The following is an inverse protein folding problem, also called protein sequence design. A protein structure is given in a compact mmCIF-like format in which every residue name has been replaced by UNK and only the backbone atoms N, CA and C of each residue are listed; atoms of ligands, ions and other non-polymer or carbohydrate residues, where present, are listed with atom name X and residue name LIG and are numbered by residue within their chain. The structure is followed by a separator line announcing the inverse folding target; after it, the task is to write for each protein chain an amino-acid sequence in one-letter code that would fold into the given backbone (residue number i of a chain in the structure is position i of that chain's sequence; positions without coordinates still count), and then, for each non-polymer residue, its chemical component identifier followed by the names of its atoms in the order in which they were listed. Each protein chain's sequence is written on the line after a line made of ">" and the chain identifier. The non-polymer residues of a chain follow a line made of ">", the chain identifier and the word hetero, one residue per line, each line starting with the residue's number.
data_IF_561099696620
#
_entry.id   IF_561099696620
#
_cell.length_a   1.000
_cell.length_b   1.000
_cell.length_c   1.000
_cell.angle_alpha   90.00
_cell.angle_beta   90.00
_cell.angle_gamma   90.00
#
_symmetry.space_group_name_H-M   'P 1'
#
loop_
_entity.id
_entity.type
_entity.pdbx_description
1 polymer ?
#
# COMPACT_ATOMS: atom_id res chain seq x y z
N UNK A 1 26.33 29.94 1.42
CA UNK A 1 26.04 30.29 2.52
C UNK A 1 26.17 30.05 3.44
N UNK A 2 25.30 30.47 4.91
CA UNK A 2 25.34 30.03 5.94
C UNK A 2 23.90 29.09 6.16
N UNK A 3 23.30 28.42 6.53
CA UNK A 3 22.16 27.78 7.05
C UNK A 3 22.23 28.70 7.96
N UNK A 4 20.77 28.80 7.14
CA UNK A 4 19.73 29.53 8.67
C UNK A 4 19.25 28.34 9.85
N UNK A 5 19.57 28.87 10.84
CA UNK A 5 18.75 28.21 12.41
C UNK A 5 17.33 27.44 11.65
N UNK A 6 17.49 25.88 11.68
CA UNK A 6 15.95 25.45 12.03
C UNK A 6 14.56 26.11 12.56
N UNK A 7 15.18 26.55 13.99
CA UNK A 7 13.84 27.31 14.52
C UNK A 7 13.50 28.45 13.66
N UNK A 8 14.33 29.22 13.35
CA UNK A 8 14.06 30.41 12.71
C UNK A 8 13.83 30.01 11.06
N UNK A 9 13.80 29.39 10.35
CA UNK A 9 12.98 29.04 9.44
C UNK A 9 11.62 28.23 9.32
N UNK A 10 11.54 27.89 10.45
CA UNK A 10 10.26 27.58 11.02
C UNK A 10 9.37 28.59 12.02
N UNK A 11 10.39 29.63 12.03
CA UNK A 11 9.37 30.60 13.30
C UNK A 11 8.84 29.99 14.08
N UNK A 12 9.17 29.15 14.67
CA UNK A 12 9.07 29.05 16.53
C UNK A 12 10.19 28.93 16.93
N UNK A 13 10.09 28.90 18.84
CA UNK A 13 10.96 28.97 19.47
C UNK A 13 11.75 27.97 19.73
N UNK A 14 12.48 27.79 20.19
CA UNK A 14 13.23 26.88 20.96
C UNK A 14 13.16 25.55 21.72
N UNK A 15 11.96 26.62 22.22
CA UNK A 15 11.25 25.65 23.29
C UNK A 15 9.30 24.95 22.92
N UNK A 16 9.66 25.48 21.80
CA UNK A 16 8.11 24.91 20.77
C UNK A 16 8.37 23.72 21.35
N UNK A 17 6.65 22.91 21.83
CA UNK A 17 6.32 22.02 21.51
C UNK A 17 6.02 21.22 20.28
N UNK A 18 5.70 19.72 19.98
CA UNK A 18 5.73 19.03 19.10
C UNK A 18 4.35 19.49 18.14
N UNK A 19 3.13 19.99 19.03
CA UNK A 19 2.30 20.81 18.03
C UNK A 19 2.12 21.94 17.46
N UNK A 20 3.35 23.00 18.05
CA UNK A 20 3.45 23.88 17.41
C UNK A 20 4.53 23.66 16.53
N UNK A 21 5.34 22.80 16.50
CA UNK A 21 6.18 22.31 15.62
C UNK A 21 5.67 22.22 14.09
N UNK A 22 4.68 20.91 14.11
CA UNK A 22 3.71 20.62 13.56
C UNK A 22 2.90 21.60 12.68
N UNK A 23 2.77 22.70 13.46
CA UNK A 23 1.47 23.78 13.07
C UNK A 23 2.45 24.32 11.58
N UNK A 24 3.33 25.01 12.39
CA UNK A 24 4.64 25.83 11.89
C UNK A 24 4.47 25.33 10.63
N UNK A 25 5.07 23.77 10.29
CA UNK A 25 5.31 23.21 9.24
C UNK A 25 4.15 23.34 8.15
N UNK A 26 3.15 22.63 8.35
CA UNK A 26 1.93 22.80 7.75
C UNK A 26 1.80 24.10 7.26
N UNK A 27 2.04 25.32 8.09
CA UNK A 27 1.72 26.85 7.53
C UNK A 27 2.71 27.12 6.35
N UNK A 28 3.65 26.63 6.53
CA UNK A 28 4.86 27.15 5.46
C UNK A 28 5.07 26.17 4.46
N UNK A 29 4.52 24.86 4.46
CA UNK A 29 4.32 23.58 3.29
C UNK A 29 3.11 23.97 2.37
N UNK A 30 2.11 24.27 3.14
CA UNK A 30 1.00 24.50 2.54
C UNK A 30 1.08 25.80 1.46
N UNK A 31 1.94 27.04 2.23
CA UNK A 31 2.12 28.48 1.85
C UNK A 31 3.48 28.19 0.39
N UNK A 32 4.11 27.07 0.10
CA UNK A 32 5.73 27.01 -0.60
C UNK A 32 5.39 25.62 -1.50
N UNK A 33 4.02 25.17 -1.28
CA UNK A 33 3.55 23.89 -1.89
C UNK A 33 3.94 23.87 -3.79
N UNK A 34 5.14 22.82 -3.73
CA UNK A 34 5.13 22.93 -5.53
C UNK A 34 4.08 23.21 -6.59
N UNK A 35 2.57 22.53 -6.07
CA UNK A 35 1.24 22.03 -6.72
C UNK A 35 0.66 24.19 -6.33
N UNK A 36 1.08 24.06 -5.75
CA UNK A 36 0.45 26.08 -5.64
C UNK A 36 1.28 27.02 -6.08
N UNK A 37 2.74 26.79 -6.55
CA UNK A 37 3.33 27.93 -6.76
C UNK A 37 4.25 27.15 -8.15
N UNK A 38 3.65 26.84 -9.17
CA UNK A 38 4.86 25.87 -9.80
C UNK A 38 5.68 26.59 -10.48
N UNK A 39 6.95 26.04 -10.47
CA UNK A 39 8.11 27.12 -11.27
C UNK A 39 8.21 28.11 -10.73
N UNK A 40 8.04 28.31 -9.43
CA UNK A 40 8.64 29.38 -8.48
C UNK A 40 10.33 28.58 -7.61
N UNK A 41 11.24 29.24 -7.67
CA UNK A 41 12.37 29.04 -7.12
C UNK A 41 12.88 28.91 -6.15
N UNK A 42 11.65 30.13 -5.70
CA UNK A 42 12.10 30.73 -4.29
C UNK A 42 11.22 29.95 -3.04
N UNK A 43 10.15 29.65 -3.60
CA UNK A 43 8.85 28.82 -3.18
C UNK A 43 9.57 27.46 -3.05
N UNK A 44 10.24 26.92 -3.83
CA UNK A 44 11.05 25.81 -3.64
C UNK A 44 12.10 25.39 -2.27
N UNK A 45 12.76 26.08 -3.04
CA UNK A 45 13.92 26.80 -1.92
C UNK A 45 12.93 26.51 -0.30
N UNK A 46 12.18 27.26 0.16
CA UNK A 46 11.58 28.01 1.32
C UNK A 46 11.00 26.59 1.72
N UNK A 47 10.57 25.32 0.86
CA UNK A 47 10.02 24.12 0.93
C UNK A 47 10.67 23.20 1.49
N UNK A 48 11.78 23.00 0.48
CA UNK A 48 13.30 21.97 0.87
C UNK A 48 13.58 22.65 2.53
N UNK A 49 13.95 23.77 2.71
CA UNK A 49 14.26 24.33 4.01
C UNK A 49 13.39 24.19 4.99
N UNK A 50 12.38 24.30 4.71
CA UNK A 50 11.51 24.45 6.19
C UNK A 50 11.26 22.34 6.32
N UNK A 51 11.02 21.83 5.24
CA UNK A 51 10.76 20.03 5.44
C UNK A 51 12.26 19.88 5.60
N UNK A 52 13.53 19.99 5.64
CA UNK A 52 14.46 19.45 6.70
C UNK A 52 14.66 20.00 7.78
N UNK A 53 13.95 21.08 7.91
CA UNK A 53 14.30 21.90 9.93
C UNK A 53 13.18 20.97 10.71
N UNK A 54 12.19 20.68 9.97
CA UNK A 54 11.30 19.93 10.12
C UNK A 54 11.45 18.29 10.46
N UNK A 55 12.21 17.79 9.49
CA UNK A 55 12.40 16.41 9.68
C UNK A 55 13.86 15.67 10.73
N UNK A 56 14.55 17.34 11.24
CA UNK A 56 15.25 17.20 12.36
C UNK A 56 14.73 17.73 14.09
N UNK A 57 13.60 18.91 13.79
CA UNK A 57 13.09 19.10 15.48
C UNK A 57 12.18 18.53 15.54
N UNK A 58 11.38 17.26 14.24
CA UNK A 58 10.12 16.58 14.55
C UNK A 58 10.83 14.95 15.57
N UNK A 59 12.05 14.80 15.60
CA UNK A 59 12.46 13.54 16.39
C UNK A 59 13.41 13.78 17.44
N UNK A 60 12.96 13.49 18.54
CA UNK A 60 13.82 14.14 19.68
C UNK A 60 15.25 13.51 19.78
N UNK A 61 15.51 12.64 18.97
CA UNK A 61 17.32 12.75 19.45
C UNK A 61 17.88 13.56 18.38
N UNK A 62 17.53 13.75 16.81
CA UNK A 62 17.91 14.83 16.46
C UNK A 62 17.87 16.00 16.79
N UNK A 63 17.08 16.42 17.57
CA UNK A 63 16.43 17.73 18.14
C UNK A 63 17.67 17.84 19.28
N UNK A 64 18.07 17.24 20.00
CA UNK A 64 18.72 16.84 21.08
C UNK A 64 20.23 17.36 20.26
N UNK A 65 20.54 16.52 19.38
CA UNK A 65 21.70 16.30 18.99
C UNK A 65 21.79 18.13 17.89
N UNK A 66 21.25 18.41 17.39
CA UNK A 66 20.95 19.95 17.36
C UNK A 66 21.03 20.93 18.15
N UNK A 67 20.41 20.97 19.23
CA UNK A 67 20.49 21.82 20.21
C UNK A 67 22.11 22.20 21.14
N UNK A 68 23.02 20.84 21.07
CA UNK A 68 23.75 20.52 21.26
C UNK A 68 24.99 21.03 20.61
N UNK A 69 25.33 20.84 19.08
CA UNK A 69 26.04 20.53 18.46
C UNK A 69 25.43 21.49 16.90
N UNK A 70 24.89 22.13 17.00
CA UNK A 70 24.19 22.47 15.85
C UNK A 70 24.27 21.46 14.30
N UNK A 71 24.31 22.54 13.23
CA UNK A 71 24.45 21.59 12.13
C UNK A 71 25.72 20.58 11.86
N UNK A 72 26.51 20.21 13.13
CA UNK A 72 27.86 19.28 12.95
C UNK A 72 27.31 18.43 13.92
N UNK A 73 26.78 18.32 14.94
CA UNK A 73 25.92 17.20 15.49
C UNK A 73 24.92 16.38 14.67
N UNK A 74 24.33 16.76 13.45
CA UNK A 74 23.08 15.86 13.01
C UNK A 74 24.43 15.21 11.75
N UNK A 75 25.15 15.69 11.02
CA UNK A 75 26.63 14.85 10.29
C UNK A 75 27.49 13.82 10.98
N UNK A 76 27.80 14.23 12.42
CA UNK A 76 29.25 13.27 12.44
C UNK A 76 28.20 12.32 13.02
N UNK A 77 27.03 11.48 13.46
CA UNK A 77 26.77 10.39 13.78
C UNK A 77 26.49 9.04 12.59
N UNK A 78 28.00 8.67 11.97
CA UNK A 78 27.98 7.53 11.21
C UNK A 78 26.88 6.78 11.03
N UNK A 79 25.84 6.98 10.41
CA UNK A 79 24.99 6.18 9.52
C UNK A 79 25.56 5.68 8.46
N UNK A 80 25.95 4.39 7.98
CA UNK A 80 26.53 4.00 6.98
C UNK A 80 25.55 4.43 6.11
N UNK A 81 25.58 5.72 4.98
CA UNK A 81 24.43 6.33 4.10
C UNK A 81 25.20 7.93 4.31
N UNK A 82 26.18 8.23 4.24
CA UNK A 82 25.94 10.26 4.43
C UNK A 82 24.92 10.17 3.55
N UNK A 83 24.56 11.55 4.46
CA UNK A 83 23.32 12.26 3.22
C UNK A 83 23.98 12.52 1.81
N UNK A 84 23.60 12.61 0.64
CA UNK A 84 23.89 12.81 -0.51
C UNK A 84 23.83 14.02 -0.71
N UNK A 85 25.41 14.81 -1.42
CA UNK A 85 25.31 15.79 -1.33
C UNK A 85 23.97 16.33 -2.39
N UNK A 86 23.20 17.55 -1.80
CA UNK A 86 22.03 18.02 -2.65
C UNK A 86 21.87 18.54 -3.61
N UNK A 87 22.76 18.02 -4.64
CA UNK A 87 23.08 18.41 -6.38
C UNK A 87 22.29 17.90 -6.67
N UNK A 88 21.58 16.94 -7.21
CA UNK A 88 21.01 16.26 -8.18
C UNK A 88 19.37 16.14 -7.80
N UNK A 89 18.39 16.46 -8.59
CA UNK A 89 17.07 16.87 -7.95
C UNK A 89 16.29 15.88 -8.35
N UNK A 90 16.49 14.61 -9.09
CA UNK A 90 16.06 13.37 -9.47
C UNK A 90 15.87 12.47 -8.37
N UNK A 91 16.76 12.47 -7.67
CA UNK A 91 17.01 11.41 -6.16
C UNK A 91 15.76 11.77 -4.81
N UNK A 92 15.36 13.80 -5.13
CA UNK A 92 15.08 14.00 -4.08
C UNK A 92 13.68 13.03 -3.79
N UNK A 93 12.53 12.63 -5.04
CA UNK A 93 11.81 12.36 -4.80
C UNK A 93 11.45 11.35 -4.67
N UNK A 94 12.01 10.48 -4.50
CA UNK A 94 12.59 8.86 -3.77
C UNK A 94 12.90 8.82 -2.64
N UNK A 95 14.20 9.58 -2.17
CA UNK A 95 14.22 9.76 -0.85
C UNK A 95 13.25 10.16 -0.22
N UNK A 96 12.71 11.58 -0.26
CA UNK A 96 11.39 11.75 0.01
C UNK A 96 10.24 11.11 0.48
N UNK A 97 9.47 10.10 -0.72
CA UNK A 97 8.48 9.31 -1.15
C UNK A 97 9.39 8.25 0.43
N UNK A 98 10.25 7.24 0.53
CA UNK A 98 11.04 6.24 1.36
C UNK A 98 11.10 6.77 2.87
N UNK A 99 11.20 8.43 2.47
CA UNK A 99 11.31 8.86 4.31
C UNK A 99 10.03 9.76 4.81
N UNK A 100 9.34 10.39 4.03
CA UNK A 100 7.53 10.77 4.07
C UNK A 100 7.10 9.73 3.76
N UNK A 101 7.00 8.70 3.24
CA UNK A 101 6.13 7.34 3.16
C UNK A 101 5.84 6.85 4.32
N UNK A 102 6.94 6.91 5.15
CA UNK A 102 6.91 6.09 6.10
C UNK A 102 6.83 6.68 7.73
N UNK A 103 6.90 7.99 7.27
CA UNK A 103 6.99 8.60 8.78
C UNK A 103 5.08 9.38 8.64
N UNK A 104 4.29 9.65 7.42
CA UNK A 104 3.37 10.12 6.74
C UNK A 104 2.29 9.28 6.75
N UNK A 105 2.75 7.64 6.27
CA UNK A 105 2.00 6.71 5.97
C UNK A 105 1.39 6.54 7.30
N UNK A 106 0.90 6.76 8.32
CA UNK A 106 0.63 5.86 9.08
C UNK A 106 1.12 5.02 10.29
N UNK A 107 1.65 4.93 11.26
CA UNK A 107 2.46 4.65 12.51
C UNK A 107 1.77 2.91 11.86
N UNK A 108 2.06 2.36 11.08
CA UNK A 108 2.18 0.87 10.26
C UNK A 108 3.46 0.63 11.22
N UNK A 109 3.83 0.42 12.56
CA UNK A 109 4.77 -0.57 12.91
C UNK A 109 5.49 -1.60 11.96
N UNK A 110 7.04 -1.51 11.52
CA UNK A 110 7.37 -2.58 10.63
C UNK A 110 7.13 -3.87 11.65
N UNK A 111 5.55 -4.18 11.38
CA UNK A 111 5.17 -5.63 11.48
C UNK A 111 6.09 -6.33 10.17
N UNK A 112 6.64 -6.75 11.30
CA UNK A 112 7.41 -7.97 10.69
C UNK A 112 6.89 -8.92 10.66
N UNK A 113 5.81 -8.78 10.26
CA UNK A 113 4.27 -9.57 9.59
C UNK A 113 5.00 -10.28 8.03
N UNK A 114 5.31 -11.88 8.46
CA UNK A 114 5.77 -12.56 7.14
C UNK A 114 4.74 -12.84 6.66
N UNK A 115 3.55 -11.85 6.79
CA UNK A 115 1.96 -12.49 6.18
C UNK A 115 2.07 -11.53 4.47
N UNK A 116 2.39 -11.97 3.78
CA UNK A 116 2.33 -11.50 2.23
C UNK A 116 1.03 -11.54 1.78
N UNK A 117 0.29 -10.24 1.32
CA UNK A 117 -1.46 -10.02 1.21
C UNK A 117 -1.43 -11.07 -0.45
N UNK A 118 -2.75 -11.38 0.15
CA UNK A 118 -3.52 -12.37 -1.17
C UNK A 118 -3.27 -11.71 -2.44
N UNK A 119 -3.15 -12.36 -3.27
CA UNK A 119 -3.81 -11.08 -5.14
C UNK A 119 -5.22 -11.07 -5.05
N UNK A 120 -5.37 -10.26 -5.96
CA UNK A 120 -6.70 -9.78 -5.91
C UNK A 120 -7.21 -9.93 -7.40
N UNK A 121 -8.38 -10.59 -7.33
CA UNK A 121 -8.90 -11.23 -8.51
C UNK A 121 -10.06 -10.28 -9.09
N UNK A 122 -9.96 -10.74 -10.49
CA UNK A 122 -11.00 -10.30 -11.36
C UNK A 122 -11.85 -11.04 -11.70
N UNK A 123 -13.73 -10.78 -11.55
CA UNK A 123 -14.69 -11.56 -12.48
C UNK A 123 -15.39 -10.43 -13.40
N UNK A 124 -15.47 -11.03 -14.38
CA UNK A 124 -16.40 -10.55 -15.33
C UNK A 124 -17.86 -10.89 -15.38
N UNK A 125 -19.27 -9.72 -15.09
CA UNK A 125 -20.44 -10.28 -14.46
C UNK A 125 -21.07 -9.90 -15.59
N UNK A 126 -21.86 -10.29 -16.54
CA UNK A 126 -22.53 -10.11 -17.27
C UNK A 126 -24.27 -9.94 -16.71
N UNK A 127 -24.63 -9.01 -17.31
CA UNK A 127 -26.38 -8.31 -16.29
C UNK A 127 -27.37 -7.41 -17.56
N UNK A 128 -28.26 -7.68 -17.43
CA UNK A 128 -29.11 -7.37 -18.54
C UNK A 128 -29.79 -6.27 -18.50
N UNK A 129 -30.08 -5.04 -19.53
CA UNK A 129 -30.32 -3.79 -19.16
C UNK A 129 -31.70 -3.65 -18.11
N UNK A 130 -32.66 -4.77 -17.92
CA UNK A 130 -33.26 -4.59 -17.31
C UNK A 130 -32.69 -5.11 -15.87
N UNK A 131 -31.70 -5.37 -15.21
CA UNK A 131 -31.23 -5.54 -14.57
C UNK A 131 -30.09 -4.16 -13.58
N UNK A 132 -29.92 -3.35 -14.70
CA UNK A 132 -29.31 -2.53 -14.66
C UNK A 132 -30.33 -1.11 -13.82
N UNK A 133 -31.99 -1.37 -14.82
CA UNK A 133 -32.28 -0.42 -14.26
C UNK A 133 -33.01 -0.40 -12.70
N UNK A 134 -33.16 -1.59 -12.95
CA UNK A 134 -34.01 -2.29 -11.60
C UNK A 134 -32.90 -2.25 -9.77
N UNK A 135 -31.61 -2.33 -10.79
CA UNK A 135 -30.33 -3.39 -9.54
C UNK A 135 -30.72 -4.50 -9.11
N UNK A 136 -29.67 -5.83 -8.82
CA UNK A 136 -30.17 -6.76 -8.76
C UNK A 136 -28.87 -6.99 -8.01
N UNK A 137 -29.13 -8.15 -7.20
CA UNK A 137 -28.34 -9.50 -6.28
C UNK A 137 -27.85 -10.93 -7.41
N UNK A 138 -26.81 -10.77 -7.89
CA UNK A 138 -25.98 -12.41 -8.26
C UNK A 138 -25.74 -12.79 -7.69
N UNK A 139 -25.29 -13.98 -7.66
CA UNK A 139 -24.72 -15.03 -7.11
C UNK A 139 -23.29 -15.73 -7.84
N UNK A 140 -22.29 -14.90 -7.46
CA UNK A 140 -21.55 -16.03 -8.71
C UNK A 140 -20.13 -17.03 -7.32
N UNK A 141 -20.27 -17.85 -8.62
CA UNK A 141 -19.21 -18.76 -7.68
C UNK A 141 -17.94 -18.86 -8.39
N UNK A 142 -16.53 -18.38 -7.16
CA UNK A 142 -15.05 -18.15 -7.79
C UNK A 142 -14.02 -19.37 -7.22
N UNK A 143 -13.60 -19.82 -8.59
CA UNK A 143 -12.46 -20.74 -7.83
C UNK A 143 -11.27 -19.61 -6.69
N UNK A 144 -10.92 -19.87 -5.46
CA UNK A 144 -10.31 -19.32 -5.20
C UNK A 144 -9.17 -19.98 -3.94
N UNK A 145 -7.85 -19.34 -3.64
CA UNK A 145 -7.46 -20.09 -2.43
C UNK A 145 -7.75 -19.46 -1.68
N UNK A 146 -8.20 -20.50 -0.14
CA UNK A 146 -8.78 -19.92 0.69
C UNK A 146 -7.94 -20.22 2.12
N UNK A 147 -7.97 -19.74 3.87
CA UNK A 147 -7.06 -20.15 4.63
C UNK A 147 -7.25 -21.68 4.97
N UNK A 148 -6.40 -22.63 4.80
CA UNK A 148 -6.82 -23.84 5.38
C UNK A 148 -7.55 -24.04 6.92
N UNK A 149 -8.79 -24.82 7.25
CA UNK A 149 -9.40 -24.92 7.95
C UNK A 149 -8.64 -25.68 8.96
N UNK A 150 -7.76 -26.41 8.63
CA UNK A 150 -7.26 -27.87 9.66
C UNK A 150 -6.13 -27.03 10.55
N UNK A 151 -5.27 -26.08 9.54
CA UNK A 151 -4.29 -25.64 10.65
C UNK A 151 -4.13 -24.14 10.70
N UNK A 152 -5.31 -23.48 10.58
CA UNK A 152 -5.47 -21.93 10.36
C UNK A 152 -4.32 -21.41 9.56
N UNK A 153 -3.98 -21.38 8.45
CA UNK A 153 -2.89 -20.76 8.06
C UNK A 153 -1.40 -21.29 8.07
N UNK A 154 -1.29 -21.88 9.38
CA UNK A 154 0.03 -21.71 9.74
C UNK A 154 1.24 -23.26 8.79
N UNK A 155 0.37 -24.16 8.06
CA UNK A 155 1.16 -25.11 7.03
C UNK A 155 1.43 -26.38 8.14
N UNK A 156 1.40 -26.10 9.46
CA UNK A 156 2.01 -27.22 10.65
C UNK A 156 0.76 -27.85 10.45
N UNK A 157 0.71 -29.15 10.84
CA UNK A 157 0.03 -30.14 11.54
C UNK A 157 -0.63 -29.74 12.64
N UNK A 158 -2.20 -30.01 12.83
CA UNK A 158 -3.57 -29.37 14.15
C UNK A 158 -2.20 -29.88 15.20
N UNK A 159 -2.17 -29.30 16.50
CA UNK A 159 -1.47 -29.42 17.28
C UNK A 159 0.25 -29.53 17.56
N UNK A 160 0.79 -28.66 16.54
CA UNK A 160 2.23 -28.42 16.21
C UNK A 160 2.49 -26.66 15.63
N UNK A 161 3.27 -26.46 15.73
CA UNK A 161 3.53 -24.71 15.82
C UNK A 161 4.70 -25.07 14.59
N UNK A 162 4.91 -23.95 13.91
CA UNK A 162 6.16 -24.04 12.85
C UNK A 162 7.16 -23.45 13.74
N UNK A 163 8.55 -23.96 13.77
CA UNK A 163 9.53 -23.28 14.56
C UNK A 163 10.48 -22.42 13.50
N UNK A 164 11.12 -21.84 14.65
CA UNK A 164 12.30 -20.90 13.94
C UNK A 164 13.51 -21.05 13.53
N UNK A 165 13.33 -20.71 11.87
CA UNK A 165 14.70 -21.71 11.07
C UNK A 165 16.13 -21.28 12.11
N UNK A 166 16.49 -22.41 12.43
CA UNK A 166 18.07 -22.45 13.01
C UNK A 166 19.21 -21.55 12.74
N UNK A 167 18.99 -21.61 11.20
CA UNK A 167 19.75 -21.22 9.91
C UNK A 167 20.16 -18.92 9.95
N UNK A 168 18.66 -18.83 10.30
CA UNK A 168 18.40 -17.30 9.94
C UNK A 168 17.80 -16.93 10.95
N UNK A 169 17.78 -17.82 12.55
CA UNK A 169 17.17 -17.37 13.64
C UNK A 169 15.58 -17.02 13.45
N UNK A 170 14.72 -17.03 12.59
CA UNK A 170 13.92 -16.48 12.20
C UNK A 170 13.85 -14.83 11.10
N UNK A 171 15.02 -14.68 10.37
CA UNK A 171 15.42 -13.43 9.79
C UNK A 171 14.65 -13.85 8.59
N UNK A 172 14.35 -14.94 8.11
CA UNK A 172 14.41 -15.39 6.66
C UNK A 172 15.40 -15.07 5.51
N UNK A 173 16.20 -14.53 5.91
CA UNK A 173 17.26 -14.03 4.89
C UNK A 173 19.21 -14.32 5.65
N UNK A 174 19.54 -14.93 4.98
CA UNK A 174 21.24 -14.85 5.41
C UNK A 174 22.18 -14.05 4.74
N UNK A 175 22.96 -13.34 5.62
CA UNK A 175 23.97 -11.76 5.40
C UNK A 175 25.51 -12.16 5.25
N UNK A 176 25.76 -12.18 3.71
CA UNK A 176 27.31 -13.01 3.33
C UNK A 176 27.71 -11.60 2.99
N UNK A 177 29.03 -11.83 3.82
CA UNK A 177 29.97 -10.91 3.99
C UNK A 177 31.24 -11.25 3.20
N UNK A 178 31.48 -10.91 2.38
CA UNK A 178 32.58 -11.14 1.02
C UNK A 178 33.56 -9.32 1.40
N UNK A 179 34.62 -9.28 1.87
CA UNK A 179 35.21 -7.94 1.92
C UNK A 179 34.45 -6.91 2.38
N UNK A 180 34.03 -5.59 1.91
CA UNK A 180 33.25 -4.29 1.97
C UNK A 180 32.23 -4.94 1.42
N UNK A 181 31.81 -5.67 1.01
CA UNK A 181 30.26 -5.94 0.64
C UNK A 181 29.49 -6.74 1.30
N UNK A 182 28.21 -6.16 1.54
CA UNK A 182 27.29 -6.90 2.42
C UNK A 182 25.89 -7.59 1.44
N UNK A 183 25.84 -8.88 1.10
CA UNK A 183 24.91 -8.88 0.45
C UNK A 183 23.70 -10.21 1.15
N UNK A 184 22.08 -9.70 1.27
CA UNK A 184 21.66 -10.39 1.84
C UNK A 184 20.92 -11.24 0.82
N UNK A 185 20.77 -12.40 1.05
CA UNK A 185 19.78 -13.39 -0.01
C UNK A 185 18.67 -13.92 1.38
N UNK A 186 17.66 -14.87 0.22
CA UNK A 186 16.97 -15.57 1.05
C UNK A 186 17.78 -16.94 1.83
N UNK A 187 17.25 -17.27 2.89
CA UNK A 187 17.39 -18.30 3.63
C UNK A 187 17.21 -19.90 2.89
N UNK A 188 18.08 -20.57 2.68
CA UNK A 188 17.68 -21.94 1.61
C UNK A 188 17.33 -22.99 2.40
N UNK A 189 17.51 -22.73 4.09
CA UNK A 189 17.03 -23.71 4.57
C UNK A 189 15.25 -23.21 4.62
N UNK A 190 15.07 -22.21 5.04
CA UNK A 190 13.43 -21.96 5.13
C UNK A 190 12.88 -21.26 3.95
N UNK A 191 13.45 -21.20 2.71
CA UNK A 191 13.17 -20.73 1.58
C UNK A 191 13.44 -19.24 1.76
N UNK A 192 13.50 -18.42 2.64
CA UNK A 192 12.84 -16.92 2.96
C UNK A 192 12.01 -16.78 4.25
N UNK A 193 11.22 -18.07 4.53
CA UNK A 193 10.44 -17.92 5.24
C UNK A 193 10.40 -17.43 6.85
N UNK A 194 11.64 -17.64 7.35
CA UNK A 194 12.14 -17.38 8.52
C UNK A 194 11.84 -18.82 9.31
N UNK A 195 10.62 -19.49 9.05
CA UNK A 195 9.93 -20.41 9.74
C UNK A 195 9.91 -22.02 9.35
N UNK A 196 10.64 -22.92 10.09
CA UNK A 196 10.55 -24.63 9.46
C UNK A 196 9.01 -25.17 9.67
N UNK A 197 8.51 -25.57 8.94
CA UNK A 197 7.23 -27.07 9.56
C UNK A 197 7.70 -28.12 9.17
N UNK A 198 7.79 -28.86 10.86
CA UNK A 198 8.47 -30.15 10.49
C UNK A 198 7.34 -31.25 10.37
N UNK A 199 6.02 -30.86 10.74
CA UNK A 199 5.09 -31.89 10.57
C UNK A 199 4.08 -31.03 9.78
N UNK A 200 3.61 -31.44 8.59
CA UNK A 200 3.59 -30.62 7.69
C UNK A 200 1.65 -30.94 7.74
N UNK A 201 0.75 -29.77 7.83
CA UNK A 201 -0.69 -30.11 7.67
C UNK A 201 -0.95 -31.41 6.65
N UNK A 202 -2.43 -31.99 6.71
CA UNK A 202 -2.21 -33.13 5.65
C UNK A 202 -3.14 -32.73 4.42
N UNK A 203 -3.44 -31.91 5.36
CA UNK A 203 -4.79 -30.96 4.34
C UNK A 203 -4.39 -30.03 3.33
N UNK A 204 -3.20 -29.20 3.49
CA UNK A 204 -2.78 -27.95 2.48
C UNK A 204 -1.38 -28.76 2.47
N UNK A 205 -0.70 -29.79 2.86
CA UNK A 205 0.33 -30.29 2.69
C UNK A 205 1.44 -29.35 3.12
N UNK A 206 1.38 -28.51 3.93
CA UNK A 206 2.11 -27.20 4.38
C UNK A 206 2.31 -26.06 3.69
N UNK A 207 0.69 -25.51 2.61
CA UNK A 207 1.32 -24.28 2.08
C UNK A 207 0.32 -23.70 3.20
N UNK A 208 -0.24 -24.35 3.93
CA UNK A 208 -1.16 -22.71 5.08
C UNK A 208 -2.44 -22.85 3.97
N UNK A 209 -2.96 -22.76 3.00
CA UNK A 209 -4.02 -22.39 1.79
C UNK A 209 -4.33 -23.69 1.50
N UNK A 210 -6.05 -23.95 0.89
CA UNK A 210 -6.47 -24.93 -0.38
C UNK A 210 -7.12 -23.96 -1.29
N UNK A 211 -7.14 -24.90 -2.44
CA UNK A 211 -7.97 -23.84 -3.25
C UNK A 211 -9.46 -24.98 -2.96
N UNK A 212 -10.59 -23.95 -3.60
CA UNK A 212 -12.31 -24.06 -3.52
C UNK A 212 -12.80 -23.17 -4.47
N UNK A 213 -14.21 -23.54 -4.17
CA UNK A 213 -14.60 -22.18 -4.83
C UNK A 213 -15.85 -21.70 -3.60
N UNK A 214 -15.95 -20.60 -4.18
CA UNK A 214 -16.73 -19.89 -2.84
C UNK A 214 -18.15 -19.26 -3.82
N UNK A 215 -19.12 -19.05 -3.24
CA UNK A 215 -20.16 -18.44 -3.53
C UNK A 215 -20.36 -16.96 -2.58
N UNK A 216 -20.54 -16.16 -3.45
CA UNK A 216 -20.06 -14.66 -3.26
C UNK A 216 -21.45 -13.85 -3.55
N UNK A 217 -22.26 -13.68 -2.71
CA UNK A 217 -23.44 -12.41 -3.03
C UNK A 217 -22.77 -11.23 -3.78
N UNK A 218 -23.10 -11.05 -4.60
CA UNK A 218 -22.46 -8.97 -5.26
C UNK A 218 -24.47 -8.40 -5.23
N UNK A 219 -24.15 -7.15 -4.73
CA UNK A 219 -25.30 -6.54 -4.94
C UNK A 219 -24.60 -5.34 -6.02
N UNK A 220 -25.83 -5.50 -7.20
CA UNK A 220 -25.43 -4.32 -8.32
C UNK A 220 -26.24 -3.22 -8.17
N UNK A 221 -25.77 -2.03 -7.82
CA UNK A 221 -26.74 -1.16 -7.71
C UNK A 221 -27.30 -0.84 -8.67
N UNK A 222 -28.76 0.11 -8.96
CA UNK A 222 -29.50 0.31 -10.29
C UNK A 222 -28.50 1.41 -11.05
N UNK A 223 -28.68 1.69 -12.37
CA UNK A 223 -28.01 2.76 -13.16
C UNK A 223 -26.68 2.41 -13.37
N UNK A 224 -26.08 1.46 -13.09
CA UNK A 224 -24.70 1.11 -13.44
C UNK A 224 -23.99 1.42 -14.70
N UNK A 225 -23.05 1.56 -15.00
CA UNK A 225 -22.89 1.75 -16.39
C UNK A 225 -21.66 0.37 -16.72
N UNK A 226 -21.59 0.09 -18.31
CA UNK A 226 -21.09 -0.76 -19.01
C UNK A 226 -19.69 -0.56 -18.46
N UNK A 227 -18.53 -1.37 -18.08
CA UNK A 227 -17.47 -1.80 -17.48
C UNK A 227 -17.36 -1.04 -16.68
N UNK A 228 -17.96 -1.01 -15.51
CA UNK A 228 -18.32 -0.30 -13.94
C UNK A 228 -17.55 -1.22 -13.13
N UNK A 229 -16.85 -1.02 -12.13
CA UNK A 229 -16.16 -1.82 -11.61
C UNK A 229 -16.69 -1.93 -10.00
N UNK A 230 -16.97 -2.98 -9.39
CA UNK A 230 -17.43 -2.85 -8.40
C UNK A 230 -16.55 -3.85 -7.23
N UNK A 231 -16.11 -3.13 -6.12
CA UNK A 231 -14.65 -3.86 -5.77
C UNK A 231 -15.42 -4.46 -3.71
N UNK A 232 -15.39 -5.53 -4.06
CA UNK A 232 -15.52 -6.29 -2.56
C UNK A 232 -14.35 -6.55 -1.78
N UNK A 233 -13.96 -5.97 -0.74
CA UNK A 233 -13.10 -5.71 -0.12
C UNK A 233 -12.40 -7.43 0.41
N UNK A 234 -11.72 -7.90 1.05
CA UNK A 234 -11.26 -9.20 1.35
C UNK A 234 -11.89 -10.41 0.23
N UNK A 235 -12.33 -10.45 -0.68
CA UNK A 235 -12.89 -10.91 -1.25
C UNK A 235 -11.96 -12.25 -2.66
N UNK A 236 -10.81 -11.59 -2.36
CA UNK A 236 -9.46 -12.22 -2.98
C UNK A 236 -9.12 -13.56 -2.70
N UNK A 237 -7.97 -13.95 -3.13
CA UNK A 237 -6.85 -14.65 -2.83
C UNK A 237 -6.70 -14.60 -1.37
N UNK A 238 -6.41 -15.95 -0.88
CA UNK A 238 -5.74 -15.84 0.48
C UNK A 238 -4.62 -15.34 0.62
N UNK A 239 -4.36 -14.74 1.66
CA UNK A 239 -2.57 -14.21 2.06
C UNK A 239 -1.90 -15.61 2.46
N UNK A 240 -0.87 -15.23 2.58
CA UNK A 240 0.37 -16.24 2.39
C UNK A 240 0.85 -15.83 4.37
N UNK A 241 1.39 -17.09 4.71
CA UNK A 241 1.70 -17.02 6.02
C UNK A 241 1.19 -15.82 7.26
N UNK A 242 -0.26 -15.86 6.91
CA UNK A 242 -1.14 -14.98 8.25
C UNK A 242 -1.27 -13.21 7.24
N UNK A 243 -1.06 -13.35 6.22
CA UNK A 243 -0.82 -12.35 5.33
C UNK A 243 -2.17 -11.80 4.72
N UNK A 244 -3.08 -10.44 4.81
CA UNK A 244 -4.04 -10.38 4.47
C UNK A 244 -5.33 -11.07 3.33
N UNK A 245 -5.63 -11.14 3.01
CA UNK A 245 -6.39 -11.48 1.85
C UNK A 245 -6.54 -10.11 0.99
N UNK A 246 -6.31 -11.16 -0.47
CA UNK A 246 -7.05 -9.73 -1.74
C UNK A 246 -8.02 -9.06 -1.79
N UNK A 247 -8.48 -8.49 -2.80
CA UNK A 247 -9.54 -7.83 -3.00
C UNK A 247 -10.51 -8.33 -4.42
N UNK A 248 -12.24 -8.70 -4.59
CA UNK A 248 -12.52 -9.08 -5.50
C UNK A 248 -12.63 -8.14 -6.38
N UNK A 249 -12.31 -7.98 -7.66
CA UNK A 249 -12.80 -7.14 -8.49
C UNK A 249 -14.37 -7.16 -9.39
N UNK A 250 -15.17 -6.79 -9.29
CA UNK A 250 -16.00 -7.38 -10.27
C UNK A 250 -16.69 -6.57 -11.56
N UNK A 251 -16.03 -6.79 -12.29
CA UNK A 251 -16.42 -5.87 -13.46
C UNK A 251 -17.68 -6.38 -14.65
N UNK A 252 -18.71 -5.13 -14.10
CA UNK A 252 -20.42 -5.27 -14.96
C UNK A 252 -19.92 -5.14 -16.91
N UNK A 253 -20.72 -6.00 -17.06
CA UNK A 253 -20.68 -5.80 -18.47
C UNK A 253 -22.45 -6.02 -19.30
N UNK A 254 -22.88 -5.04 -19.19
CA UNK A 254 -24.07 -5.08 -19.96
C UNK A 254 -24.29 -5.87 -21.31
N UNK A 255 -25.58 -6.42 -21.33
CA UNK A 255 -25.67 -7.10 -22.25
C UNK A 255 -26.73 -6.36 -23.08
N UNK A 256 -25.81 -6.89 -24.64
CA UNK A 256 -26.85 -5.97 -25.67
C UNK A 256 -28.10 -6.46 -25.93
N UNK A 257 -29.41 -5.77 -25.78
CA UNK A 257 -30.89 -5.60 -25.60
C UNK A 257 -31.55 -5.91 -27.50
N UNK A 258 -32.33 -6.60 -27.73
CA UNK A 258 -32.76 -7.11 -29.04
C UNK A 258 -33.33 -5.99 -29.61
N UNK A 259 -34.08 -4.86 -28.70
CA UNK A 259 -34.61 -3.57 -29.01
C UNK A 259 -34.31 -2.07 -28.63
N UNK A 260 -33.52 -2.21 -27.62
CA UNK A 260 -33.04 -1.17 -27.00
C UNK A 260 -31.64 -1.19 -26.66
N UNK A 261 -30.74 0.22 -26.98
CA UNK A 261 -29.91 0.57 -27.29
C UNK A 261 -29.79 1.73 -26.62
N UNK A 262 -28.73 1.82 -25.53
CA UNK A 262 -28.73 2.67 -23.88
C UNK A 262 -27.46 3.47 -24.39
N UNK A 263 -27.23 5.13 -24.64
CA UNK A 263 -26.18 5.57 -24.79
C UNK A 263 -26.35 6.67 -23.73
N UNK A 264 -25.14 6.42 -22.75
CA UNK A 264 -25.37 7.01 -21.15
C UNK A 264 -26.52 7.22 -20.54
N UNK A 265 -27.61 7.57 -20.33
CA UNK A 265 -28.45 7.54 -19.37
C UNK A 265 -29.97 7.82 -20.52
N UNK A 266 -29.38 7.71 -21.82
CA UNK A 266 -31.30 7.23 -22.71
C UNK A 266 -30.74 6.05 -23.20
N UNK A 267 -32.01 6.05 -23.75
CA UNK A 267 -32.40 4.66 -23.83
C UNK A 267 -32.94 4.89 -25.94
N UNK A 268 -32.69 4.46 -26.68
CA UNK A 268 -32.90 4.45 -28.10
C UNK A 268 -33.08 2.84 -28.47
N UNK A 269 -34.74 3.53 -29.32
CA UNK A 269 -35.40 2.16 -29.46
C UNK A 269 -35.66 2.54 -31.22
N UNK A 270 -35.37 1.69 -32.35
CA UNK A 270 -35.41 1.54 -33.71
C UNK A 270 -37.25 0.45 -33.91
N UNK A 271 -37.86 1.59 -33.87
CA UNK A 271 -39.32 0.78 -34.71
C UNK A 271 -39.75 0.73 -35.89
N UNK A 272 -39.62 -0.05 -36.33
CA UNK A 272 -39.85 -0.29 -37.98
C UNK A 272 -41.47 0.01 -38.13
N UNK A 273 -41.85 1.51 -38.88
CA UNK A 273 -43.21 1.14 -38.63
C UNK A 273 -43.68 1.42 -40.38
N UNK A 274 -44.36 0.53 -41.00
CA UNK A 274 -44.89 0.99 -42.52
C UNK A 274 -45.51 2.00 -43.18
N UNK A 275 -45.08 2.47 -44.22
CA UNK A 275 -46.03 4.02 -44.87
C UNK A 275 -46.78 4.04 -44.39
N UNK A 276 -47.60 3.64 -44.38
CA UNK A 276 -49.41 3.58 -44.08
C UNK A 276 -49.58 4.11 -42.20
N UNK A 277 -48.63 3.84 -41.95
CA UNK A 277 -48.85 3.72 -39.98
C UNK A 277 -48.11 5.14 -39.70
N UNK A 278 -46.92 5.90 -40.21
CA UNK A 278 -46.10 7.12 -40.31
C UNK A 278 -47.25 8.23 -40.65
#
# INVERSE_FOLDING_TARGET
>A
MAKRDYYEVLGISRHADENELKQAYRKIALKHHPDRNPGDPVAEEKFKEASESYAVLSDPEKRRAYDRFGFEGIGMRGAPGGFPDFGDLGTFTDIFNDLFGDLFGGRGGRSRGRGQRGADLRYNLEISLAEVLTGSEAQIRIPKTRICGSCSGSGARPGTSPERCARCHGTGQVVLQQGFFRMSRPCDACGGAGEVVRERCAECRGAGRVEGQQNIKVRVPAGVEDGMRLRLAGEGEAGIAGGPPGDLYVVLSVREHELFEREGQDIHCGVPVAFVQA
#
